data_IF_015133476169
#
_entry.id   IF_015133476169
#
_cell.length_a   1.000
_cell.length_b   1.000
_cell.length_c   1.000
_cell.angle_alpha   90.00
_cell.angle_beta   90.00
_cell.angle_gamma   90.00
#
_symmetry.space_group_name_H-M   'P 1'
#
loop_
_entity.id
_entity.type
_entity.pdbx_description
1 polymer ?
#
# COMPACT_ATOMS: atom_id res chain seq x y z
N UNK A 1 -5.33 -11.62 18.19
CA UNK A 1 -5.53 -12.46 16.82
C UNK A 1 -5.31 -11.52 15.67
N UNK A 2 -4.72 -11.29 14.25
CA UNK A 2 -4.47 -10.49 13.32
C UNK A 2 -5.87 -11.48 12.49
N UNK A 3 -6.82 -10.12 11.96
CA UNK A 3 -7.78 -10.56 11.17
C UNK A 3 -6.85 -11.16 10.14
N UNK A 4 -7.83 -12.37 9.44
CA UNK A 4 -6.49 -12.62 8.32
C UNK A 4 -6.89 -12.06 7.14
N UNK A 5 -7.85 -11.61 6.89
CA UNK A 5 -8.66 -11.06 6.08
C UNK A 5 -8.06 -9.95 5.20
N UNK A 6 -7.58 -8.70 5.92
CA UNK A 6 -6.42 -7.67 5.68
C UNK A 6 -5.38 -8.23 5.33
N UNK A 7 -4.91 -9.39 5.91
CA UNK A 7 -3.78 -9.33 5.50
C UNK A 7 -3.58 -10.08 3.59
N UNK A 8 -4.67 -10.94 3.56
CA UNK A 8 -5.18 -11.41 2.52
C UNK A 8 -5.12 -10.87 1.31
N UNK A 9 -6.20 -9.59 1.47
CA UNK A 9 -6.38 -8.24 1.01
C UNK A 9 -5.06 -7.75 0.26
N UNK A 10 -4.41 -7.51 1.52
CA UNK A 10 -2.71 -6.99 1.27
C UNK A 10 -1.97 -7.46 0.24
N UNK A 11 -1.77 -9.26 1.06
CA UNK A 11 -1.38 -10.08 0.04
C UNK A 11 -1.62 -10.04 -1.70
N UNK A 12 -3.03 -9.70 -1.80
CA UNK A 12 -3.09 -9.83 -3.11
C UNK A 12 -3.40 -8.36 -3.54
N UNK A 13 -3.09 -7.26 -2.98
CA UNK A 13 -2.41 -6.08 -3.23
C UNK A 13 -1.20 -5.98 -3.96
N UNK A 14 -0.11 -6.53 -3.21
CA UNK A 14 1.09 -7.02 -3.26
C UNK A 14 1.78 -8.18 -4.78
N UNK A 15 1.33 -8.86 -4.76
CA UNK A 15 0.84 -9.57 -6.20
C UNK A 15 0.21 -8.85 -7.09
N UNK A 16 -0.31 -7.86 -7.39
CA UNK A 16 -0.77 -6.80 -8.38
C UNK A 16 0.48 -6.11 -8.57
N UNK A 17 0.97 -5.24 -7.44
CA UNK A 17 2.46 -4.46 -7.41
C UNK A 17 3.12 -5.15 -8.30
N UNK A 18 3.65 -6.47 -8.08
CA UNK A 18 4.69 -7.31 -8.51
C UNK A 18 4.30 -7.69 -9.83
N UNK A 19 3.04 -8.26 -10.20
CA UNK A 19 2.64 -8.24 -11.49
C UNK A 19 2.89 -6.72 -12.18
N UNK A 20 2.47 -5.42 -11.96
CA UNK A 20 2.81 -4.35 -12.88
C UNK A 20 4.03 -3.70 -12.55
N UNK A 21 5.05 -4.34 -12.05
CA UNK A 21 6.38 -4.39 -12.52
C UNK A 21 7.16 -5.25 -13.72
N UNK A 22 6.55 -6.45 -13.88
CA UNK A 22 6.65 -7.03 -15.14
C UNK A 22 6.02 -6.62 -16.40
N UNK A 23 5.28 -5.91 -15.82
CA UNK A 23 4.05 -5.04 -17.66
C UNK A 23 5.53 -3.59 -17.66
N UNK A 24 5.76 -3.17 -16.65
CA UNK A 24 6.32 -2.05 -16.40
C UNK A 24 7.78 -2.35 -17.46
N UNK A 25 8.16 -3.49 -17.53
CA UNK A 25 9.81 -4.05 -18.38
C UNK A 25 8.97 -4.28 -19.42
N UNK A 26 8.14 -4.52 -19.99
CA UNK A 26 7.24 -4.77 -21.45
C UNK A 26 8.14 -3.55 -22.34
N UNK A 27 9.17 -4.05 -23.45
CA UNK A 27 9.17 -2.60 -24.58
C UNK A 27 8.25 -3.11 -25.85
N UNK A 28 8.39 -2.18 -26.85
CA UNK A 28 8.09 -2.20 -28.11
C UNK A 28 8.63 -2.78 -28.94
N UNK A 29 9.86 -3.99 -28.48
CA UNK A 29 10.55 -5.32 -29.08
C UNK A 29 9.51 -6.17 -28.67
N UNK A 30 8.84 -6.51 -27.97
CA UNK A 30 7.73 -7.79 -27.31
C UNK A 30 6.42 -7.45 -27.36
N UNK A 31 5.76 -5.93 -27.88
CA UNK A 31 4.84 -6.17 -28.16
C UNK A 31 4.15 -5.05 -29.58
N UNK A 32 3.19 -5.30 -30.05
CA UNK A 32 2.56 -4.65 -31.42
C UNK A 32 2.93 -3.10 -31.07
N UNK A 33 2.59 -2.93 -31.99
CA UNK A 33 2.50 -0.83 -31.45
C UNK A 33 0.89 -0.36 -31.80
N UNK A 34 -0.21 -2.06 -32.35
CA UNK A 34 -1.36 -1.62 -31.87
C UNK A 34 -1.82 -1.80 -29.89
N UNK A 35 -0.82 -2.59 -29.83
CA UNK A 35 -1.01 -3.37 -28.30
C UNK A 35 -0.33 -2.30 -27.51
N UNK A 36 0.42 -1.89 -27.68
CA UNK A 36 1.16 -0.78 -26.43
C UNK A 36 0.83 -0.15 -26.28
N UNK A 37 -0.71 0.61 -26.21
CA UNK A 37 -1.58 1.51 -25.66
C UNK A 37 -2.30 0.15 -24.55
N UNK A 38 -2.56 -0.29 -24.41
CA UNK A 38 -3.26 -1.26 -23.82
C UNK A 38 -2.17 -1.74 -22.55
N UNK A 39 -0.76 -1.68 -23.14
CA UNK A 39 0.05 -1.95 -22.11
C UNK A 39 0.32 -1.00 -20.96
N UNK A 40 0.19 0.47 -21.51
CA UNK A 40 0.35 1.40 -21.01
C UNK A 40 -0.74 1.55 -20.32
N UNK A 41 -1.87 1.51 -20.17
CA UNK A 41 -3.04 1.54 -19.67
C UNK A 41 -2.93 0.24 -18.63
N UNK A 42 -2.77 -0.86 -18.36
CA UNK A 42 -2.35 -1.82 -17.59
C UNK A 42 -1.44 -1.80 -16.75
N UNK A 43 -0.38 -0.92 -16.65
CA UNK A 43 0.61 -0.53 -16.22
C UNK A 43 -0.04 0.57 -15.07
N UNK A 44 -1.06 1.65 -15.52
CA UNK A 44 -1.08 2.39 -14.51
C UNK A 44 -2.37 2.34 -13.67
N UNK A 45 -3.22 0.69 -14.12
CA UNK A 45 -4.44 0.53 -13.62
C UNK A 45 -3.98 -0.52 -12.32
N UNK A 46 -2.95 -1.53 -13.28
CA UNK A 46 -2.44 -2.82 -12.04
C UNK A 46 -1.67 -1.84 -10.62
N UNK A 47 -0.64 -0.63 -11.10
CA UNK A 47 -0.18 -0.06 -10.24
C UNK A 47 -0.89 0.27 -8.82
N UNK A 48 -1.63 1.16 -9.11
CA UNK A 48 -2.38 2.18 -8.72
C UNK A 48 -3.43 1.20 -7.87
N UNK A 49 -3.99 0.14 -8.38
CA UNK A 49 -5.12 -0.42 -7.60
C UNK A 49 -4.62 -1.49 -6.50
N UNK A 50 -3.19 -2.49 -7.29
CA UNK A 50 -2.38 -2.85 -6.46
C UNK A 50 -2.08 -2.11 -5.11
N UNK A 51 -1.75 -0.95 -4.90
CA UNK A 51 -1.17 -0.22 -4.27
C UNK A 51 -2.15 0.22 -3.17
N UNK A 52 -3.81 1.04 -3.61
CA UNK A 52 -4.83 1.19 -3.04
C UNK A 52 -5.38 -0.24 -2.34
N UNK A 53 -4.92 -1.61 -2.37
CA UNK A 53 -5.39 -2.77 -1.97
C UNK A 53 -4.72 -3.03 -0.73
N UNK A 54 -3.38 -2.70 -1.22
CA UNK A 54 -2.04 -3.18 -0.18
C UNK A 54 -2.50 -2.16 0.99
N UNK A 55 -2.16 -0.71 0.46
CA UNK A 55 -1.76 -0.17 1.69
C UNK A 55 -3.45 0.42 2.63
N UNK A 56 -4.50 0.21 1.55
CA UNK A 56 -5.79 0.07 1.81
C UNK A 56 -5.94 -0.98 3.43
N UNK A 57 -5.11 -1.93 3.46
CA UNK A 57 -5.55 -3.05 4.04
C UNK A 57 -4.62 -2.87 5.49
N UNK A 58 -3.56 -2.29 5.11
CA UNK A 58 -2.52 -1.93 6.05
C UNK A 58 -3.06 -0.77 6.90
N UNK A 59 -3.74 0.19 6.42
CA UNK A 59 -4.38 1.27 6.84
C UNK A 59 -5.81 0.94 7.87
N UNK A 60 -6.95 0.17 7.31
CA UNK A 60 -8.16 -0.06 8.01
C UNK A 60 -7.50 -1.10 9.02
N UNK A 61 -6.49 -2.06 9.43
CA UNK A 61 -5.94 -2.44 10.45
C UNK A 61 -5.36 -1.13 11.60
N UNK A 62 -4.60 -0.53 11.00
CA UNK A 62 -4.29 0.74 12.02
C UNK A 62 -5.57 1.26 12.53
N UNK A 63 -6.46 2.13 11.61
CA UNK A 63 -7.55 2.90 11.80
C UNK A 63 -8.73 2.16 12.53
N UNK A 64 -8.54 0.69 12.66
CA UNK A 64 -9.49 0.00 13.55
C UNK A 64 -8.85 0.17 14.92
N UNK A 65 -7.77 -0.49 15.17
CA UNK A 65 -6.87 -0.29 16.33
C UNK A 65 -7.07 1.13 17.14
N UNK A 66 -6.87 2.34 16.25
CA UNK A 66 -6.87 3.56 16.60
C UNK A 66 -8.77 3.41 17.25
N UNK A 67 -9.44 3.42 16.62
CA UNK A 67 -11.22 3.30 16.36
C UNK A 67 -11.72 2.94 17.88
N UNK A 68 -10.92 1.29 18.28
CA UNK A 68 -11.45 0.86 19.48
C UNK A 68 -10.54 1.48 20.91
N UNK A 69 -9.45 2.07 20.44
CA UNK A 69 -9.06 2.55 21.81
C UNK A 69 -9.50 3.79 22.04
N UNK A 70 -10.16 4.46 20.85
CA UNK A 70 -10.47 5.84 21.22
C UNK A 70 -12.11 5.84 21.54
N UNK A 71 -12.84 4.76 21.05
CA UNK A 71 -14.63 4.46 21.72
C UNK A 71 -14.33 3.81 23.25
N UNK A 72 -13.51 2.90 23.25
CA UNK A 72 -13.45 2.72 24.84
C UNK A 72 -12.96 3.50 25.36
N UNK A 73 -12.62 4.88 25.62
CA UNK A 73 -12.84 6.31 26.26
C UNK A 73 -13.59 7.04 26.68
N UNK A 74 -15.06 6.94 25.29
CA UNK A 74 -15.89 7.76 25.28
C UNK A 74 -17.10 6.80 25.25
N UNK A 75 -17.48 5.78 25.06
CA UNK A 75 -18.50 4.85 25.37
C UNK A 75 -18.36 3.49 25.15
N UNK A 76 -18.08 2.71 26.02
CA UNK A 76 -17.47 1.23 26.53
C UNK A 76 -18.98 0.17 26.20
N UNK A 77 -19.97 0.92 26.15
CA UNK A 77 -21.14 0.03 25.52
C UNK A 77 -21.30 -0.94 24.02
N UNK A 78 -20.81 -0.13 23.18
CA UNK A 78 -20.82 0.16 21.99
C UNK A 78 -19.79 -0.85 21.12
N UNK A 79 -20.46 -1.81 20.88
CA UNK A 79 -19.65 -3.07 19.94
C UNK A 79 -19.26 -2.03 18.41
N UNK A 80 -18.00 -2.28 18.08
CA UNK A 80 -17.45 -1.85 16.73
C UNK A 80 -17.70 -2.90 15.53
N UNK A 81 -18.90 -3.08 14.84
CA UNK A 81 -19.10 -3.85 13.74
C UNK A 81 -17.86 -4.03 12.73
N UNK A 82 -17.59 -5.74 12.54
CA UNK A 82 -16.53 -5.57 11.90
C UNK A 82 -17.06 -5.29 10.16
N UNK A 83 -18.12 -4.86 10.07
CA UNK A 83 -18.57 -5.16 7.74
C UNK A 83 -17.99 -3.44 7.68
N UNK A 84 -17.43 -2.20 8.84
CA UNK A 84 -16.84 -1.22 8.39
C UNK A 84 -15.96 -1.19 8.23
N UNK A 85 -14.92 -2.30 8.43
CA UNK A 85 -13.41 -2.44 7.85
C UNK A 85 -13.62 -2.25 6.12
N UNK A 86 -14.53 -3.40 5.46
CA UNK A 86 -14.84 -3.59 4.23
C UNK A 86 -15.06 -2.38 3.50
N UNK A 87 -15.98 -1.76 3.67
CA UNK A 87 -16.40 -0.66 3.66
C UNK A 87 -15.32 0.65 3.07
N UNK A 88 -14.28 0.33 4.47
CA UNK A 88 -13.29 1.96 4.05
C UNK A 88 -12.34 1.21 2.68
N UNK A 89 -12.14 0.23 2.72
CA UNK A 89 -11.23 -0.79 1.57
C UNK A 89 -11.45 -0.40 0.40
N UNK A 90 -12.96 -0.84 0.49
CA UNK A 90 -13.76 -0.44 -0.67
C UNK A 90 -14.18 0.72 -1.43
N UNK A 91 -14.23 1.78 -0.40
CA UNK A 91 -14.35 3.30 -0.91
C UNK A 91 -13.12 4.02 -1.10
N UNK A 92 -11.97 3.24 -0.56
CA UNK A 92 -10.68 3.96 -1.28
C UNK A 92 -10.68 3.28 -2.35
N UNK A 93 -10.89 2.09 -2.63
CA UNK A 93 -10.63 1.63 -4.35
C UNK A 93 -12.09 2.37 -5.06
N UNK A 94 -12.70 2.25 -4.80
CA UNK A 94 -13.73 3.05 -5.49
C UNK A 94 -13.52 4.27 -6.33
N UNK A 95 -12.80 5.11 -5.25
CA UNK A 95 -12.39 6.51 -5.75
C UNK A 95 -11.18 6.41 -6.73
N UNK A 96 -10.31 5.50 -6.23
CA UNK A 96 -9.33 5.34 -7.52
C UNK A 96 -9.77 4.62 -8.50
N UNK A 97 -10.64 4.08 -8.95
CA UNK A 97 -11.72 3.09 -9.87
C UNK A 97 -11.72 4.07 -10.88
N UNK A 98 -12.91 5.42 -10.10
CA UNK A 98 -13.27 6.48 -10.78
C UNK A 98 -12.23 7.42 -11.30
N UNK A 99 -11.32 7.71 -10.61
CA UNK A 99 -10.13 8.44 -11.26
C UNK A 99 -9.39 7.78 -12.51
N UNK A 100 -9.27 6.42 -12.17
CA UNK A 100 -8.39 5.41 -13.69
C UNK A 100 -9.49 5.38 -14.87
N UNK A 101 -10.57 5.10 -14.57
CA UNK A 101 -12.05 5.13 -15.33
C UNK A 101 -12.04 6.38 -16.71
N UNK A 102 -11.69 7.00 -15.16
CA UNK A 102 -11.92 8.99 -16.37
C UNK A 102 -10.84 9.41 -16.68
N UNK A 103 -9.68 8.69 -16.55
CA UNK A 103 -8.58 9.04 -17.70
C UNK A 103 -8.27 8.25 -18.77
N UNK A 104 -8.89 6.58 -18.40
CA UNK A 104 -9.10 6.04 -19.72
C UNK A 104 -10.09 6.37 -20.30
N UNK A 105 -11.19 6.60 -20.28
CA UNK A 105 -12.35 7.57 -20.82
C UNK A 105 -11.90 8.67 -21.59
N UNK A 106 -11.76 9.67 -20.74
CA UNK A 106 -11.48 10.90 -21.55
C UNK A 106 -9.85 11.30 -21.74
N UNK A 107 -8.53 10.79 -21.32
CA UNK A 107 -7.77 11.39 -21.74
C UNK A 107 -6.80 9.87 -22.15
N UNK A 108 -6.94 8.42 -22.59
CA UNK A 108 -6.19 7.66 -22.62
C UNK A 108 -4.83 7.87 -22.67
N UNK A 109 -3.94 7.17 -22.01
CA UNK A 109 -2.29 6.84 -22.23
C UNK A 109 -2.41 5.93 -23.51
N UNK A 110 -1.65 6.94 -24.23
CA UNK A 110 -1.24 6.45 -25.48
C UNK A 110 0.48 6.48 -25.60
N UNK A 111 1.24 5.32 -26.42
CA UNK A 111 2.40 5.45 -27.17
C UNK A 111 2.90 6.90 -27.85
N UNK A 112 4.52 7.15 -27.13
CA UNK A 112 4.29 8.27 -27.97
C UNK A 112 5.95 8.07 -27.75
N UNK A 113 6.21 8.64 -29.48
CA UNK A 113 7.35 8.74 -29.90
C UNK A 113 8.51 9.75 -29.85
N UNK A 114 9.32 10.10 -29.26
CA UNK A 114 10.62 10.72 -28.74
C UNK A 114 11.70 10.40 -29.81
N UNK A 115 11.69 11.71 -31.28
CA UNK A 115 12.69 10.98 -31.55
C UNK A 115 14.00 12.02 -31.59
N UNK A 116 15.43 11.58 -31.23
CA UNK A 116 16.42 11.92 -31.26
C UNK A 116 17.02 12.59 -32.01
N UNK A 117 18.28 13.65 -32.29
CA UNK A 117 18.86 13.65 -33.56
C UNK A 117 19.90 12.94 -34.42
N UNK A 118 20.00 12.49 -35.76
CA UNK A 118 20.69 11.49 -36.13
C UNK A 118 22.12 11.42 -35.47
N UNK A 119 22.64 10.41 -35.24
CA UNK A 119 24.34 9.95 -34.88
C UNK A 119 24.93 8.92 -35.66
N UNK A 120 25.63 9.20 -36.35
CA UNK A 120 26.69 7.79 -36.49
C UNK A 120 27.05 6.83 -36.45
N UNK A 121 26.85 5.70 -36.71
CA UNK A 121 27.07 4.33 -36.10
C UNK A 121 28.54 3.84 -36.00
N UNK A 122 28.76 3.67 -34.80
CA UNK A 122 29.82 3.32 -33.74
C UNK A 122 30.65 2.43 -34.55
N UNK A 123 30.55 1.72 -35.43
CA UNK A 123 31.29 0.14 -36.02
C UNK A 123 30.79 -0.02 -37.70
N UNK A 124 30.43 1.10 -38.49
CA UNK A 124 30.43 0.86 -39.86
C UNK A 124 30.83 1.87 -40.93
N UNK A 125 31.30 2.35 -41.67
CA UNK A 125 32.05 3.02 -42.55
C UNK A 125 30.82 3.11 -43.63
N UNK A 126 29.56 2.59 -43.54
CA UNK A 126 28.89 3.09 -44.39
C UNK A 126 28.12 4.15 -43.94
N UNK A 127 27.59 4.66 -45.20
CA UNK A 127 27.08 6.02 -45.47
C UNK A 127 25.35 6.23 -45.05
N UNK A 128 24.97 5.71 -43.56
CA UNK A 128 23.74 5.57 -42.86
C UNK A 128 24.53 6.32 -41.77
N UNK A 129 22.84 6.83 -41.47
CA UNK A 129 22.66 7.69 -39.69
C UNK A 129 21.32 6.74 -39.43
N UNK A 130 21.89 6.75 -37.63
CA UNK A 130 21.03 6.22 -37.28
C UNK A 130 19.81 6.94 -36.27
N UNK A 131 18.86 6.92 -36.49
CA UNK A 131 17.87 7.60 -35.26
C UNK A 131 17.72 7.14 -34.28
N UNK A 132 17.99 7.78 -33.05
CA UNK A 132 17.35 6.73 -31.89
C UNK A 132 15.45 7.34 -31.48
N UNK A 133 14.97 6.81 -31.09
CA UNK A 133 13.50 7.02 -30.61
C UNK A 133 13.55 6.15 -29.22
N UNK A 134 12.65 7.08 -28.52
CA UNK A 134 12.11 6.68 -27.11
C UNK A 134 10.90 6.71 -27.01
N UNK A 135 10.05 5.54 -26.45
CA UNK A 135 9.08 4.73 -26.73
C UNK A 135 8.38 5.48 -25.22
N UNK A 136 7.38 7.06 -24.97
CA UNK A 136 6.93 6.92 -23.89
C UNK A 136 5.36 6.51 -23.76
N UNK A 137 4.97 6.25 -22.47
CA UNK A 137 3.38 6.78 -22.01
C UNK A 137 2.77 7.16 -21.55
N UNK A 138 2.21 8.48 -22.51
CA UNK A 138 1.96 9.86 -22.46
C UNK A 138 0.11 9.63 -22.60
N UNK A 139 -0.38 10.95 -22.28
CA UNK A 139 -1.58 11.24 -22.34
C UNK A 139 -1.45 12.54 -22.62
N UNK A 140 -2.50 13.22 -23.06
CA UNK A 140 -2.37 14.79 -23.52
C UNK A 140 -2.32 15.61 -22.43
N UNK A 141 -2.73 15.50 -20.98
CA UNK A 141 -2.74 16.36 -20.41
C UNK A 141 -1.71 15.45 -18.97
N UNK A 142 -1.42 14.81 -19.27
CA UNK A 142 -0.50 13.71 -18.20
C UNK A 142 -0.01 14.23 -17.06
N UNK A 143 0.53 15.33 -16.73
CA UNK A 143 1.06 16.01 -15.93
C UNK A 143 -0.33 16.40 -14.68
N UNK A 144 -1.72 16.97 -15.59
CA UNK A 144 -2.51 17.10 -14.44
C UNK A 144 -3.71 15.26 -13.95
N UNK A 145 -3.23 14.91 -15.15
CA UNK A 145 -3.77 13.39 -14.25
C UNK A 145 -3.05 12.35 -13.32
N UNK A 146 -1.56 12.73 -13.50
CA UNK A 146 -0.55 11.92 -12.42
C UNK A 146 -1.06 13.32 -11.30
N UNK A 147 -0.44 14.42 -11.45
CA UNK A 147 -0.61 15.37 -10.30
C UNK A 147 -2.11 14.96 -9.42
N UNK A 148 -2.96 14.41 -9.96
CA UNK A 148 -4.62 13.74 -9.25
C UNK A 148 -4.64 12.71 -8.55
N UNK A 149 -3.62 11.54 -9.45
CA UNK A 149 -3.53 10.28 -8.39
C UNK A 149 -2.21 10.51 -7.69
N UNK A 150 -1.15 11.30 -7.88
CA UNK A 150 -0.21 11.52 -6.97
C UNK A 150 -0.74 12.14 -5.69
N UNK A 151 -1.56 13.33 -5.64
CA UNK A 151 -1.97 13.69 -4.93
C UNK A 151 -3.59 12.93 -4.07
N UNK A 152 -3.73 12.31 -4.79
CA UNK A 152 -5.08 11.63 -3.98
C UNK A 152 -4.21 10.50 -3.11
N UNK A 153 -2.93 9.58 -3.58
CA UNK A 153 -2.11 8.70 -3.22
C UNK A 153 -1.38 9.20 -1.85
N UNK A 154 -1.03 10.42 -2.11
CA UNK A 154 -0.11 11.47 -1.10
C UNK A 154 -1.45 12.07 0.08
N UNK A 155 -2.49 12.40 -0.09
CA UNK A 155 -3.19 12.38 0.97
C UNK A 155 -3.54 11.30 1.92
N UNK A 156 -4.28 9.81 1.28
CA UNK A 156 -4.08 8.64 1.68
C UNK A 156 -2.89 8.04 2.30
N UNK A 157 -1.68 8.54 1.91
CA UNK A 157 -0.50 8.43 3.02
C UNK A 157 0.06 9.25 4.31
N UNK A 158 -0.76 10.64 4.08
CA UNK A 158 -0.49 11.19 5.32
C UNK A 158 -1.34 11.19 6.25
N UNK A 159 -2.34 10.67 6.05
CA UNK A 159 -3.64 10.27 6.80
C UNK A 159 -3.21 9.41 7.76
N UNK A 160 -2.58 7.72 6.46
CA UNK A 160 -2.40 6.96 7.57
C UNK A 160 -1.10 7.08 8.20
N UNK A 161 -0.21 7.62 7.81
CA UNK A 161 0.92 8.16 8.87
C UNK A 161 0.45 8.75 10.05
N UNK A 162 -0.49 9.46 10.19
CA UNK A 162 -1.60 10.32 11.29
C UNK A 162 -1.43 9.21 12.18
N UNK A 163 -2.70 8.32 11.32
CA UNK A 163 -3.14 6.87 12.84
C UNK A 163 -1.70 6.08 13.15
N UNK A 164 -0.79 5.86 12.24
CA UNK A 164 0.30 5.20 12.73
C UNK A 164 0.87 5.61 13.49
N UNK A 165 0.76 6.84 13.77
CA UNK A 165 1.11 7.93 14.77
C UNK A 165 0.34 8.15 16.25
N UNK A 166 -0.75 7.86 15.94
CA UNK A 166 -1.79 7.78 17.05
C UNK A 166 -1.90 6.55 18.10
N UNK A 167 -1.34 5.39 16.68
CA UNK A 167 -1.56 4.53 17.65
C UNK A 167 -0.70 3.75 18.06
N UNK A 168 0.60 4.43 18.24
CA UNK A 168 1.84 4.23 18.92
C UNK A 168 2.39 3.89 19.74
N UNK A 169 1.61 4.43 20.74
CA UNK A 169 1.67 4.64 22.39
C UNK A 169 1.25 3.78 23.25
N UNK A 170 -0.25 3.24 22.71
CA UNK A 170 -1.04 2.32 23.13
C UNK A 170 -0.44 1.08 23.48
N UNK A 171 -0.57 0.59 24.85
CA UNK A 171 0.69 -0.47 25.74
C UNK A 171 -0.21 -1.71 25.76
N UNK A 172 -0.97 -2.76 25.16
CA UNK A 172 -1.64 -3.94 25.68
C UNK A 172 -1.18 -5.25 24.22
N UNK A 173 -1.07 -6.47 25.06
CA UNK A 173 -0.12 -7.40 25.00
C UNK A 173 -0.84 -7.73 23.62
N UNK A 174 -1.64 -7.36 22.63
CA UNK A 174 -2.15 -7.93 21.54
C UNK A 174 -1.80 -6.84 20.17
N UNK A 175 -0.60 -5.69 20.99
CA UNK A 175 -0.29 -4.56 20.38
C UNK A 175 0.65 -4.75 19.49
N UNK A 176 2.08 -5.58 19.54
CA UNK A 176 2.85 -6.14 18.84
C UNK A 176 2.89 -6.22 17.43
N UNK A 177 1.80 -6.72 16.84
CA UNK A 177 0.69 -6.77 15.51
C UNK A 177 0.82 -5.60 14.91
N UNK A 178 0.00 -4.63 15.48
CA UNK A 178 -0.43 -2.93 15.04
C UNK A 178 0.41 -3.08 15.05
N UNK A 179 2.30 -2.80 16.04
CA UNK A 179 3.41 -1.95 15.89
C UNK A 179 4.12 -2.27 14.34
N UNK A 180 3.92 -3.60 14.34
CA UNK A 180 4.48 -4.09 12.78
C UNK A 180 3.74 -3.24 11.75
N UNK A 181 2.29 -3.23 11.97
CA UNK A 181 1.62 -3.05 10.56
C UNK A 181 2.33 -1.38 10.47
N UNK A 182 2.50 -0.30 11.94
CA UNK A 182 2.65 0.66 11.70
C UNK A 182 4.16 1.01 11.19
N UNK A 183 4.88 0.13 11.25
CA UNK A 183 5.99 0.41 10.79
C UNK A 183 6.27 0.16 9.62
N UNK A 184 5.67 -0.91 8.84
CA UNK A 184 5.42 -0.91 7.58
C UNK A 184 4.59 0.56 6.73
N UNK A 185 3.75 0.83 7.54
CA UNK A 185 3.12 2.24 6.96
C UNK A 185 4.19 3.14 6.52
N UNK A 186 4.86 3.48 7.85
CA UNK A 186 6.31 4.37 7.60
C UNK A 186 7.31 3.94 6.49
N UNK A 187 7.51 2.56 5.97
CA UNK A 187 8.52 2.14 5.07
C UNK A 187 7.31 2.71 4.27
N UNK A 188 6.15 2.35 3.65
CA UNK A 188 5.95 2.38 2.34
C UNK A 188 5.92 3.96 2.31
N UNK A 189 4.80 5.10 3.02
CA UNK A 189 5.08 6.33 3.40
C UNK A 189 6.70 6.91 2.77
N UNK A 190 7.48 6.64 3.15
CA UNK A 190 9.38 7.15 3.05
C UNK A 190 9.70 6.75 1.73
N UNK A 191 9.28 5.58 1.21
CA UNK A 191 9.71 5.14 0.34
C UNK A 191 8.57 5.74 -1.05
N UNK A 192 7.49 5.70 -0.87
CA UNK A 192 6.93 6.26 -2.05
C UNK A 192 6.96 8.23 -2.04
N UNK A 193 7.65 8.83 -1.04
CA UNK A 193 7.72 9.83 -1.25
C UNK A 193 9.36 10.34 -1.84
N UNK A 194 9.97 9.37 -1.57
CA UNK A 194 11.75 9.26 -2.63
C UNK A 194 11.23 9.16 -4.06
N UNK A 195 10.68 7.81 -4.47
CA UNK A 195 9.78 7.53 -5.39
C UNK A 195 9.42 8.29 -6.03
N UNK A 196 8.79 8.88 -5.72
CA UNK A 196 7.83 9.28 -6.54
C UNK A 196 8.88 10.31 -7.38
N UNK A 197 9.13 11.89 -6.42
CA UNK A 197 10.18 12.71 -7.33
C UNK A 197 10.83 12.78 -7.76
N UNK A 198 11.76 11.65 -7.34
CA UNK A 198 13.11 10.92 -8.52
C UNK A 198 12.42 10.38 -10.09
N UNK A 199 11.34 9.47 -9.72
CA UNK A 199 10.94 8.75 -11.23
C UNK A 199 10.10 9.64 -11.78
N UNK A 200 10.12 11.28 -10.95
CA UNK A 200 9.45 12.28 -12.50
C UNK A 200 10.88 13.06 -12.86
N UNK A 201 11.70 12.93 -12.34
CA UNK A 201 13.02 13.87 -12.41
C UNK A 201 13.97 12.58 -13.71
N UNK A 202 14.23 11.35 -13.75
CA UNK A 202 14.25 10.55 -14.32
C UNK A 202 13.68 9.66 -15.35
N UNK A 203 12.20 10.39 -15.55
CA UNK A 203 11.49 9.84 -16.68
C UNK A 203 11.97 9.92 -18.46
N UNK A 204 12.93 10.80 -18.24
CA UNK A 204 13.42 11.00 -19.35
C UNK A 204 14.81 9.39 -19.72
N UNK A 205 15.24 9.18 -18.91
CA UNK A 205 16.21 7.82 -18.89
C UNK A 205 15.38 6.52 -18.63
N UNK A 206 14.78 6.07 -19.88
CA UNK A 206 13.88 4.58 -19.19
C UNK A 206 14.57 3.70 -18.64
N UNK A 207 15.77 2.90 -18.82
CA UNK A 207 16.64 1.88 -18.44
C UNK A 207 16.63 2.52 -16.66
N UNK A 208 16.99 3.86 -16.74
CA UNK A 208 17.41 4.03 -15.28
C UNK A 208 16.44 4.39 -14.28
N UNK A 209 15.17 4.50 -14.71
CA UNK A 209 13.57 5.22 -14.59
C UNK A 209 12.87 3.79 -14.38
N UNK A 210 12.83 2.53 -15.05
CA UNK A 210 12.44 1.66 -14.60
C UNK A 210 13.19 0.64 -13.73
N UNK A 211 14.44 0.55 -13.33
CA UNK A 211 15.58 -0.16 -12.68
C UNK A 211 14.71 0.44 -11.64
N UNK A 212 14.99 2.00 -11.09
CA UNK A 212 14.49 2.53 -9.94
C UNK A 212 13.15 2.27 -9.25
N UNK A 213 12.46 2.63 -10.33
CA UNK A 213 11.10 2.10 -9.81
C UNK A 213 10.68 0.83 -9.43
N UNK A 214 11.16 -0.02 -10.51
CA UNK A 214 11.14 -1.93 -10.19
C UNK A 214 11.78 -1.92 -8.96
N UNK A 215 12.76 -1.73 -8.83
CA UNK A 215 13.77 -2.27 -6.89
C UNK A 215 13.23 -1.39 -5.99
N UNK A 216 12.49 0.17 -6.00
CA UNK A 216 11.78 0.65 -5.20
C UNK A 216 10.33 0.02 -4.53
N UNK A 217 9.86 -0.51 -6.06
CA UNK A 217 8.23 -1.44 -5.94
C UNK A 217 8.20 -2.71 -4.99
N UNK A 218 9.26 -3.52 -5.76
CA UNK A 218 9.82 -4.45 -5.08
C UNK A 218 10.59 -4.89 -3.60
N UNK A 219 11.85 -3.59 -3.37
CA UNK A 219 11.95 -3.60 -1.95
C UNK A 219 10.73 -3.13 -0.53
N UNK A 220 9.89 -2.20 -1.65
CA UNK A 220 8.69 -1.61 -0.41
C UNK A 220 7.89 -3.06 -0.36
N UNK A 221 7.43 -3.45 -1.21
CA UNK A 221 6.51 -5.01 -1.13
C UNK A 221 7.53 -5.86 -0.29
N UNK A 222 8.63 -6.18 -0.47
CA UNK A 222 9.22 -7.23 0.71
C UNK A 222 9.50 -6.96 2.16
N UNK A 223 9.93 -5.71 1.76
CA UNK A 223 9.97 -5.04 3.41
C UNK A 223 8.86 -5.32 4.21
N UNK A 224 7.62 -4.60 3.64
CA UNK A 224 6.37 -4.79 3.83
C UNK A 224 5.57 -6.01 4.66
N UNK A 225 6.02 -6.99 3.80
CA UNK A 225 5.46 -8.21 3.93
C UNK A 225 6.59 -8.86 5.01
N UNK A 226 8.11 -8.60 5.05
CA UNK A 226 8.93 -9.26 5.72
C UNK A 226 8.33 -8.75 6.96
N UNK A 227 8.12 -7.10 7.44
CA UNK A 227 7.38 -6.74 8.84
C UNK A 227 6.38 -7.39 9.42
N UNK A 228 5.16 -7.68 8.40
CA UNK A 228 4.27 -8.17 8.73
C UNK A 228 4.15 -9.87 9.08
N UNK A 229 4.61 -10.36 8.23
CA UNK A 229 4.50 -12.12 8.29
C UNK A 229 5.42 -12.58 9.46
N UNK A 230 7.10 -12.04 9.66
CA UNK A 230 7.97 -12.56 9.79
C UNK A 230 7.51 -12.49 11.50
N UNK A 231 7.21 -11.81 12.57
CA UNK A 231 6.56 -11.86 14.10
C UNK A 231 5.86 -13.10 14.12
N UNK A 232 4.48 -13.41 13.14
CA UNK A 232 3.63 -14.54 12.75
C UNK A 232 4.12 -15.41 13.15
N UNK A 233 5.10 -15.98 12.13
CA UNK A 233 5.80 -17.09 11.61
C UNK A 233 6.48 -17.69 12.76
N UNK A 234 7.06 -16.78 13.34
CA UNK A 234 7.85 -16.77 14.86
C UNK A 234 6.71 -17.10 15.71
N UNK A 235 5.89 -16.64 15.52
CA UNK A 235 4.95 -16.92 17.15
C UNK A 235 4.48 -18.50 16.80
N UNK A 236 3.87 -18.72 15.58
CA UNK A 236 3.01 -19.64 15.13
C UNK A 236 4.43 -21.11 15.31
N UNK A 237 5.21 -21.10 15.24
CA UNK A 237 6.71 -21.83 15.21
C UNK A 237 6.99 -22.15 16.52
N UNK A 238 6.85 -21.23 17.52
CA UNK A 238 7.02 -21.23 18.82
C UNK A 238 5.86 -21.67 20.17
N UNK A 239 5.04 -21.86 19.14
CA UNK A 239 3.55 -22.09 20.12
C UNK A 239 2.71 -23.01 19.55
N UNK A 240 3.53 -24.30 19.28
CA UNK A 240 2.78 -25.53 18.06
C UNK A 240 1.50 -25.82 19.36
N UNK A 241 1.13 -25.80 20.27
CA UNK A 241 0.25 -25.95 21.30
C UNK A 241 -1.05 -25.46 21.04
N UNK A 242 -0.87 -24.72 21.12
CA UNK A 242 -2.12 -23.55 21.24
C UNK A 242 -3.47 -23.97 19.89
N UNK A 243 -2.90 -24.32 18.93
CA UNK A 243 -3.98 -24.84 17.43
C UNK A 243 -4.61 -25.94 18.18
N UNK A 244 -4.69 -27.06 19.21
CA UNK A 244 -5.23 -28.42 18.96
C UNK A 244 -6.77 -27.18 19.73
N UNK A 245 -7.00 -26.49 20.50
CA UNK A 245 -8.25 -25.69 20.83
C UNK A 245 -8.56 -24.72 19.98
N UNK A 246 -7.96 -24.26 19.10
CA UNK A 246 -8.64 -23.30 18.27
C UNK A 246 -9.58 -23.54 17.68
N UNK A 247 -10.99 -24.57 17.51
CA UNK A 247 -12.04 -24.42 16.49
C UNK A 247 -11.97 -23.30 15.77
N UNK A 248 -12.09 -23.23 14.23
CA UNK A 248 -12.86 -22.50 13.97
C UNK A 248 -13.72 -21.23 14.03
N UNK A 249 -13.70 -20.44 15.11
CA UNK A 249 -15.13 -19.03 14.88
C UNK A 249 -14.79 -18.25 14.10
N UNK A 250 -15.26 -17.73 13.03
CA UNK A 250 -15.49 -16.64 12.17
C UNK A 250 -15.56 -15.64 12.40
N UNK A 251 -15.90 -15.27 13.85
CA UNK A 251 -15.85 -14.27 14.40
C UNK A 251 -14.32 -13.75 15.10
N UNK A 252 -13.10 -14.18 14.18
CA UNK A 252 -11.76 -13.82 14.50
C UNK A 252 -11.84 -11.81 14.79
N UNK A 253 -12.77 -11.25 14.81
CA UNK A 253 -12.67 -9.91 15.55
C UNK A 253 -11.49 -9.87 16.54
N UNK A 254 -11.25 -8.69 17.44
CA UNK A 254 -11.03 -8.25 18.93
C UNK A 254 -12.24 -9.40 19.33
N UNK A 255 -11.76 -10.52 20.18
CA UNK A 255 -12.43 -11.66 20.64
C UNK A 255 -13.45 -10.59 21.83
N UNK A 256 -14.50 -11.10 21.76
CA UNK A 256 -15.74 -10.55 23.25
C UNK A 256 -14.68 -10.71 24.15
N UNK A 257 -14.12 -11.53 24.69
CA UNK A 257 -13.12 -12.24 25.15
C UNK A 257 -12.05 -10.95 25.63
N UNK A 258 -11.02 -10.46 24.34
CA UNK A 258 -10.28 -9.78 24.53
C UNK A 258 -10.71 -8.21 24.60
N UNK A 259 -12.06 -7.77 24.13
CA UNK A 259 -12.45 -6.30 24.27
C UNK A 259 -12.87 -6.69 26.31
N UNK A 260 -13.60 -7.61 26.70
CA UNK A 260 -13.97 -7.47 27.87
C UNK A 260 -12.74 -7.41 28.65
N UNK A 261 -11.40 -7.97 28.57
CA UNK A 261 -9.98 -8.15 29.18
C UNK A 261 -9.62 -7.05 28.88
N UNK A 262 -9.87 -6.07 27.57
CA UNK A 262 -9.02 -4.81 27.72
C UNK A 262 -9.99 -3.81 28.87
N UNK A 263 -11.02 -3.89 28.95
CA UNK A 263 -12.11 -3.14 29.65
C UNK A 263 -11.89 -3.11 30.92
N UNK A 264 -11.89 -4.32 31.54
CA UNK A 264 -11.06 -4.62 32.81
C UNK A 264 -9.66 -4.27 33.85
N UNK A 265 -8.49 -4.61 32.10
CA UNK A 265 -7.34 -3.46 32.61
C UNK A 265 -7.36 -1.96 32.24
N UNK A 266 -8.23 -1.10 31.59
CA UNK A 266 -8.51 0.18 31.70
C UNK A 266 -9.35 0.39 32.73
N UNK A 267 -10.48 0.06 33.77
CA UNK A 267 -11.04 0.09 34.57
C UNK A 267 -9.61 -0.44 36.11
N UNK A 268 -9.18 -0.94 36.10
CA UNK A 268 -8.26 -1.22 36.82
C UNK A 268 -7.31 -0.07 37.06
N UNK A 269 -6.45 0.13 35.76
CA UNK A 269 -5.94 1.00 35.67
C UNK A 269 -6.47 2.71 36.33
N UNK A 270 -7.73 2.95 35.93
CA UNK A 270 -8.27 3.98 36.69
C UNK A 270 -8.39 3.86 37.91
N UNK A 271 -8.94 3.02 38.61
CA UNK A 271 -8.79 2.67 39.98
C UNK A 271 -7.07 2.62 40.51
N UNK A 272 -6.17 2.38 40.30
CA UNK A 272 -5.11 2.51 40.12
C UNK A 272 -4.59 4.10 40.38
N UNK A 273 -4.87 4.80 39.40
CA UNK A 273 -5.06 6.15 39.85
C UNK A 273 -5.33 6.78 40.67
N UNK A 274 -6.69 6.41 40.51
CA UNK A 274 -7.30 7.24 42.03
C UNK A 274 -7.29 7.07 43.50
N UNK A 275 -6.68 5.86 43.50
CA UNK A 275 -5.88 5.47 44.38
C UNK A 275 -4.44 6.36 44.71
N UNK A 276 -3.44 6.31 44.34
CA UNK A 276 -2.44 7.21 43.79
C UNK A 276 -2.62 8.60 44.46
N UNK A 277 -4.04 8.87 43.54
CA UNK A 277 -4.15 10.23 43.75
C UNK A 277 -4.77 10.48 45.29
N UNK A 278 -5.35 9.69 46.00
CA UNK A 278 -6.33 9.62 47.55
C UNK A 278 -4.70 9.37 48.55
N UNK A 279 -3.42 9.13 48.13
CA UNK A 279 -2.80 9.00 48.74
C UNK A 279 -1.02 9.77 49.04
N UNK A 280 -1.33 10.61 47.61
CA UNK A 280 -0.09 12.31 47.74
C UNK A 280 -1.36 13.03 47.96
#
# INVERSE_FOLDING_TARGET
SSHPVCNTIMLFGVIICLISVILLGIDGRFVSPEEYPKICQARAWLLSTGFTLAYGAMFSKVWRVHRFTTKAKTDPKKKVEPWKLYTMVSGLLSIDLVILLSWQIFDPLQRYLETFPLEDPVSTTDDIKIRPELEHCESQRNSMWLGLVYGFKGLILVFGLFLAYETRSIKVKQINDSRYVGMSIYNVVVLCLITAPVGMVIASQQDASFAFVALAVIFCCFLSMLLIFVPKVIEVIRHPKDKAESKYNPDSAISKEDEERYQKLVTENEELQRLITQVC
#
